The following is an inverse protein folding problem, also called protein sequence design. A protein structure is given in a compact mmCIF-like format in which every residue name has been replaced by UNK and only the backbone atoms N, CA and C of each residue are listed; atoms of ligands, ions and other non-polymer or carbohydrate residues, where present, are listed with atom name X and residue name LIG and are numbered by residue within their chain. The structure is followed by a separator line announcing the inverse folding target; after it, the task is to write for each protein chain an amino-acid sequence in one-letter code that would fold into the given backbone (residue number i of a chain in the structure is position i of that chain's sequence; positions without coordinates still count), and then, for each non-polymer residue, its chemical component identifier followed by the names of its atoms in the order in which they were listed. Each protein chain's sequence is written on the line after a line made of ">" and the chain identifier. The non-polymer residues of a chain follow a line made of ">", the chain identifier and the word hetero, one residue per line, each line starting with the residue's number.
data_IF_120260465926
#
_entry.id   IF_120260465926
#
_cell.length_a   1.000
_cell.length_b   1.000
_cell.length_c   1.000
_cell.angle_alpha   90.00
_cell.angle_beta   90.00
_cell.angle_gamma   90.00
#
_symmetry.space_group_name_H-M   'P 1'
#
loop_
_entity.id
_entity.type
_entity.pdbx_description
1 polymer ?
#
# COMPACT_ATOMS: atom_id res chain seq x y z
N UNK A 1 10.33 0.45 -17.76
CA UNK A 1 10.68 -0.44 -16.29
C UNK A 1 9.80 -1.78 -16.02
N UNK A 2 10.44 -2.59 -15.99
CA UNK A 2 9.26 -3.95 -15.64
C UNK A 2 9.59 -4.20 -14.07
N UNK A 3 8.36 -4.80 -14.19
CA UNK A 3 7.76 -5.41 -12.42
C UNK A 3 8.92 -5.24 -11.31
N UNK A 4 10.03 -5.76 -11.36
CA UNK A 4 10.82 -5.95 -10.49
C UNK A 4 11.69 -4.58 -9.93
N UNK A 5 12.29 -3.69 -11.12
CA UNK A 5 12.45 -2.76 -11.31
C UNK A 5 11.28 -1.72 -10.52
N UNK A 6 10.20 -1.79 -10.65
CA UNK A 6 9.46 -1.21 -10.14
C UNK A 6 9.15 -1.25 -9.10
N UNK A 7 9.22 -2.48 -8.16
CA UNK A 7 9.08 -2.67 -6.36
C UNK A 7 10.79 -2.43 -6.37
N UNK A 8 11.58 -2.36 -6.88
CA UNK A 8 12.63 -1.78 -6.03
C UNK A 8 12.48 -0.14 -5.74
N UNK A 9 12.00 0.65 -7.00
CA UNK A 9 12.17 1.77 -7.21
C UNK A 9 11.12 2.58 -5.89
N UNK A 10 9.87 1.75 -5.88
CA UNK A 10 8.95 2.03 -4.75
C UNK A 10 9.45 1.73 -3.45
N UNK A 11 10.41 0.65 -2.89
CA UNK A 11 10.92 0.26 -1.61
C UNK A 11 11.95 1.32 -1.62
N UNK A 12 12.91 1.75 -2.98
CA UNK A 12 14.06 2.94 -2.42
C UNK A 12 13.39 4.02 -2.11
N UNK A 13 12.58 4.39 -2.56
CA UNK A 13 12.31 5.73 -2.89
C UNK A 13 11.72 6.21 -1.48
N UNK A 14 10.84 5.42 -0.83
CA UNK A 14 10.59 5.31 0.94
C UNK A 14 11.35 4.89 1.55
N UNK A 15 12.36 4.13 1.34
CA UNK A 15 13.50 3.73 2.55
C UNK A 15 14.45 5.29 2.38
N UNK A 16 14.80 6.00 1.23
CA UNK A 16 15.12 7.13 1.53
C UNK A 16 14.67 8.32 2.09
N UNK A 17 13.24 7.93 2.47
CA UNK A 17 12.13 9.21 2.99
C UNK A 17 12.22 8.80 4.57
N UNK A 18 13.11 7.22 4.81
CA UNK A 18 13.07 7.23 6.56
C UNK A 18 12.00 5.47 6.75
N UNK A 19 11.31 5.44 5.37
CA UNK A 19 10.77 4.06 5.65
C UNK A 19 11.06 2.93 5.93
N UNK A 20 11.54 2.23 7.29
CA UNK A 20 11.83 0.67 7.27
C UNK A 20 11.43 -0.27 5.88
N UNK A 21 12.15 -0.73 5.41
CA UNK A 21 11.09 -1.67 4.51
C UNK A 21 11.15 -3.06 5.19
N UNK A 22 10.24 -3.54 4.95
CA UNK A 22 8.88 -4.90 5.76
C UNK A 22 9.01 -5.57 4.73
N UNK A 23 9.49 -6.99 4.98
CA UNK A 23 8.92 -8.36 4.18
C UNK A 23 7.35 -8.23 4.38
N UNK A 24 7.68 -8.56 2.79
CA UNK A 24 5.87 -9.37 2.79
C UNK A 24 5.08 -9.89 3.63
N UNK A 25 3.78 -10.16 4.53
CA UNK A 25 3.53 -11.13 5.25
C UNK A 25 3.24 -12.21 4.80
N UNK A 26 2.54 -12.98 5.11
CA UNK A 26 1.72 -14.35 4.65
C UNK A 26 0.42 -14.28 4.19
N UNK A 27 0.10 -14.94 3.37
CA UNK A 27 -1.85 -15.15 2.70
C UNK A 27 -2.10 -15.35 3.89
N UNK A 28 -1.95 -15.82 4.78
CA UNK A 28 -2.97 -16.01 5.78
C UNK A 28 -2.95 -15.21 6.73
N UNK A 29 -3.91 -14.38 7.02
CA UNK A 29 -2.92 -13.37 8.21
C UNK A 29 -3.89 -13.89 9.48
N UNK A 30 -2.88 -13.83 10.70
CA UNK A 30 -3.20 -13.85 11.82
C UNK A 30 -3.98 -13.67 13.07
N UNK A 31 -4.57 -12.18 12.86
CA UNK A 31 -5.44 -11.32 13.05
C UNK A 31 -6.52 -11.89 13.86
N UNK A 32 -7.28 -11.68 14.61
CA UNK A 32 -8.71 -12.39 14.59
C UNK A 32 -10.09 -11.41 14.03
N UNK A 33 -9.78 -10.00 13.96
CA UNK A 33 -10.22 -9.39 12.52
C UNK A 33 -10.25 -9.26 11.29
N UNK A 34 -9.14 -10.30 10.79
CA UNK A 34 -8.17 -10.40 9.42
C UNK A 34 -9.22 -11.15 8.35
N UNK A 35 -9.54 -10.75 7.18
CA UNK A 35 -10.12 -11.21 6.09
C UNK A 35 -9.35 -12.39 5.95
N UNK A 36 -10.51 -13.78 4.93
CA UNK A 36 -10.23 -14.78 4.97
C UNK A 36 -8.35 -14.85 4.28
N UNK A 37 -8.48 -13.94 3.27
CA UNK A 37 -6.63 -13.82 3.05
C UNK A 37 -6.43 -12.28 3.36
N UNK A 38 -5.17 -12.20 3.51
CA UNK A 38 -4.66 -11.35 3.18
C UNK A 38 -4.60 -10.04 1.64
N UNK A 39 -5.86 -9.62 2.03
CA UNK A 39 -6.27 -8.75 0.55
C UNK A 39 -5.64 -7.06 0.68
N UNK A 40 -4.30 -6.69 1.11
CA UNK A 40 -3.96 -5.51 1.18
C UNK A 40 -2.76 -5.41 1.71
N UNK A 41 -1.87 -4.19 1.88
CA UNK A 41 -0.19 -4.02 2.53
C UNK A 41 -0.76 -3.44 3.80
N UNK A 42 -1.97 -3.71 4.42
CA UNK A 42 -1.98 -2.67 5.85
C UNK A 42 -2.03 -4.15 6.90
N UNK A 43 -1.96 -4.98 6.24
CA UNK A 43 -2.75 -6.30 6.94
C UNK A 43 -1.97 -6.73 8.16
N UNK A 44 -1.19 -6.78 7.79
CA UNK A 44 0.34 -7.24 8.93
C UNK A 44 0.56 -5.53 9.91
N UNK A 45 0.15 -4.76 9.28
CA UNK A 45 0.30 -3.81 10.78
C UNK A 45 -0.95 -3.11 11.21
N UNK A 46 -2.53 -3.80 10.99
CA UNK A 46 -3.47 -3.54 11.48
C UNK A 46 -3.43 -3.67 13.15
N UNK A 47 -2.72 -4.52 13.79
CA UNK A 47 -2.56 -3.92 15.54
C UNK A 47 -2.01 -2.86 15.87
N UNK A 48 -0.79 -2.28 15.15
CA UNK A 48 -0.25 -0.97 14.99
C UNK A 48 -1.23 0.17 14.89
N UNK A 49 -1.62 -0.09 13.96
CA UNK A 49 -3.21 0.87 13.84
C UNK A 49 -4.40 1.25 15.27
N UNK A 50 -4.24 0.03 15.54
CA UNK A 50 -5.40 0.00 16.36
C UNK A 50 -5.14 0.55 17.53
N UNK A 51 -3.26 0.58 17.99
CA UNK A 51 -2.58 0.87 19.37
C UNK A 51 -2.65 -0.66 19.94
N UNK A 52 -2.92 -1.80 19.24
CA UNK A 52 -2.31 -3.03 20.33
C UNK A 52 -1.01 -2.82 20.85
N UNK A 53 -0.16 -2.83 19.44
CA UNK A 53 1.22 -2.92 19.36
C UNK A 53 1.71 -1.41 19.06
N UNK A 54 2.92 -0.82 19.53
CA UNK A 54 3.62 0.06 19.19
C UNK A 54 4.44 -0.16 17.82
N UNK A 55 4.45 0.46 17.04
CA UNK A 55 5.51 0.37 15.83
C UNK A 55 6.81 0.34 16.43
N UNK A 56 7.32 -0.71 15.51
CA UNK A 56 8.98 -1.12 16.24
C UNK A 56 10.13 -1.04 15.50
N UNK A 57 9.69 0.85 15.07
CA UNK A 57 9.98 1.62 13.90
C UNK A 57 10.66 2.86 14.37
N UNK A 58 11.89 3.26 13.98
CA UNK A 58 12.25 4.79 14.01
C UNK A 58 12.97 5.68 12.81
N UNK A 59 12.21 6.57 12.24
CA UNK A 59 10.91 7.10 12.78
C UNK A 59 9.96 5.80 12.30
N UNK A 60 8.37 6.09 13.08
CA UNK A 60 7.22 5.19 12.79
C UNK A 60 6.88 4.88 11.29
N UNK A 61 7.55 4.62 10.38
CA UNK A 61 7.40 4.75 9.17
C UNK A 61 7.73 2.70 8.64
N UNK A 62 6.93 2.52 7.64
CA UNK A 62 7.19 0.99 6.81
C UNK A 62 6.91 1.19 5.73
N UNK A 63 7.21 0.62 4.47
CA UNK A 63 7.20 0.61 3.00
C UNK A 63 7.42 -1.14 2.83
N UNK A 64 6.50 -1.40 2.20
CA UNK A 64 6.07 -3.31 2.06
C UNK A 64 5.53 -3.32 0.25
N UNK A 65 5.86 -4.56 0.04
CA UNK A 65 5.26 -5.12 -1.33
C UNK A 65 4.94 -5.74 -0.99
N UNK A 66 3.51 -6.08 -0.67
CA UNK A 66 3.07 -6.81 -0.14
C UNK A 66 2.19 -8.10 -1.38
N UNK A 67 2.28 -9.44 -1.18
CA UNK A 67 1.43 -10.39 -1.68
C UNK A 67 0.34 -10.22 -1.23
N UNK A 68 -1.36 -9.79 -2.23
CA UNK A 68 -2.75 -9.87 -1.53
C UNK A 68 -3.25 -10.85 -2.85
N UNK A 69 -4.69 -11.41 -1.96
CA UNK A 69 -5.75 -12.37 -2.54
C UNK A 69 -6.65 -11.47 -1.93
N UNK A 70 -7.64 -11.31 -3.32
CA UNK A 70 -9.40 -10.85 -3.67
C UNK A 70 -10.04 -11.85 -4.24
N UNK A 71 -10.13 -12.94 -3.62
CA UNK A 71 -11.07 -14.37 -3.97
C UNK A 71 -11.98 -14.50 -3.33
N UNK A 72 -12.66 -13.70 -1.98
CA UNK A 72 -13.45 -13.89 -1.18
C UNK A 72 -13.74 -13.00 -0.18
N UNK A 73 -15.18 -13.16 1.02
CA UNK A 73 -15.37 -11.93 1.50
C UNK A 73 -15.85 -10.61 0.90
N UNK A 74 -15.49 -9.83 1.90
CA UNK A 74 -16.34 -8.34 1.43
C UNK A 74 -15.12 -8.10 0.27
N UNK A 75 -13.72 -8.57 -0.44
CA UNK A 75 -13.03 -8.26 -1.57
C UNK A 75 -13.12 -9.16 -2.22
N UNK A 76 -13.64 -9.43 -3.36
CA UNK A 76 -14.02 -10.64 -3.91
C UNK A 76 -13.63 -9.82 -5.33
N UNK A 77 -12.45 -10.41 -6.27
CA UNK A 77 -12.79 -9.59 -8.04
C UNK A 77 -13.23 -11.26 -8.78
N UNK A 78 -12.97 -11.75 -8.12
CA UNK A 78 -12.97 -13.30 -9.03
C UNK A 78 -14.17 -13.39 -10.55
N UNK A 79 -15.20 -12.59 -10.23
CA UNK A 79 -15.99 -12.67 -11.01
C UNK A 79 -15.79 -11.68 -12.35
N UNK A 80 -14.84 -10.91 -12.16
CA UNK A 80 -14.26 -9.48 -12.85
C UNK A 80 -13.09 -10.42 -13.44
N UNK A 81 -12.41 -11.16 -12.77
CA UNK A 81 -11.73 -11.78 -13.90
C UNK A 81 -11.81 -12.51 -15.46
N UNK A 82 -10.88 -11.96 -16.08
CA UNK A 82 -11.44 -12.29 -17.99
C UNK A 82 -12.06 -11.39 -18.24
N UNK A 83 -12.92 -10.50 -17.54
CA UNK A 83 -13.87 -9.86 -18.06
C UNK A 83 -13.29 -8.34 -18.28
N UNK A 84 -12.52 -7.84 -16.77
CA UNK A 84 -11.27 -6.64 -17.12
C UNK A 84 -10.01 -6.48 -17.03
N UNK A 85 -9.34 -5.91 -17.78
CA UNK A 85 -7.52 -5.93 -17.55
C UNK A 85 -7.32 -5.48 -16.52
N UNK A 86 -7.99 -5.19 -15.39
CA UNK A 86 -7.40 -4.72 -14.03
C UNK A 86 -7.68 -5.47 -13.01
N UNK A 87 -8.43 -6.52 -12.96
CA UNK A 87 -9.04 -7.36 -11.80
C UNK A 87 -7.62 -8.64 -11.97
N UNK A 88 -7.38 -9.24 -10.85
CA UNK A 88 -6.45 -9.77 -10.57
C UNK A 88 -7.15 -10.58 -9.03
N UNK A 89 -6.89 -11.96 -9.03
CA UNK A 89 -7.20 -12.80 -7.86
C UNK A 89 -5.51 -12.91 -6.93
N UNK A 90 -4.86 -12.79 -7.37
CA UNK A 90 -3.52 -12.53 -6.74
C UNK A 90 -2.82 -11.25 -7.45
N UNK A 91 -1.86 -10.36 -6.87
CA UNK A 91 -1.77 -9.32 -6.70
C UNK A 91 -0.75 -9.28 -6.15
N UNK A 92 0.40 -7.65 -6.11
CA UNK A 92 1.10 -7.11 -5.41
C UNK A 92 0.88 -6.04 -4.87
N UNK A 93 0.66 -5.27 -4.05
CA UNK A 93 0.25 -3.90 -3.30
C UNK A 93 1.51 -3.37 -2.61
N UNK A 94 1.76 -2.31 -3.45
CA UNK A 94 2.82 -1.64 -3.05
C UNK A 94 2.42 -0.32 -1.88
N UNK A 95 2.94 -0.31 -0.85
CA UNK A 95 2.35 0.71 0.00
C UNK A 95 3.46 1.28 1.17
N UNK A 96 3.18 2.70 1.27
CA UNK A 96 3.84 3.18 2.34
C UNK A 96 2.97 3.33 3.43
N UNK A 97 3.39 3.32 5.07
CA UNK A 97 2.87 3.75 6.34
C UNK A 97 3.33 3.99 7.24
N UNK A 98 2.35 5.19 7.43
CA UNK A 98 2.75 6.37 8.91
C UNK A 98 1.72 5.62 10.44
N UNK A 99 2.51 5.52 11.12
CA UNK A 99 2.10 5.22 12.56
C UNK A 99 2.32 6.04 13.25
N UNK A 100 1.59 6.92 13.19
CA UNK A 100 1.51 8.73 13.86
C UNK A 100 2.64 9.73 13.50
N UNK A 101 3.29 9.24 12.66
CA UNK A 101 4.04 10.62 12.21
C UNK A 101 3.77 11.46 11.36
N UNK A 102 4.14 11.16 9.83
CA UNK A 102 3.19 12.10 8.71
C UNK A 102 1.54 11.75 8.47
N UNK A 103 1.42 12.88 8.24
CA UNK A 103 -0.49 13.07 7.74
C UNK A 103 -0.89 13.05 6.02
N UNK A 104 -1.50 13.72 6.00
CA UNK A 104 -1.94 14.21 4.63
C UNK A 104 -0.72 15.14 3.75
N UNK A 105 -0.13 15.78 4.20
CA UNK A 105 0.55 16.51 3.93
C UNK A 105 1.69 15.86 3.78
N UNK A 106 1.92 15.04 4.25
CA UNK A 106 3.58 14.29 3.94
C UNK A 106 3.11 13.30 3.13
N UNK A 107 1.87 12.72 2.91
CA UNK A 107 1.13 11.04 2.12
C UNK A 107 1.28 11.87 0.66
N UNK A 108 0.80 12.46 0.35
CA UNK A 108 0.30 13.23 -0.56
C UNK A 108 1.26 13.61 -1.83
N UNK A 109 2.22 14.68 -0.86
CA UNK A 109 3.22 15.02 -1.67
C UNK A 109 4.87 13.78 -2.06
N UNK A 110 4.99 12.35 -1.65
CA UNK A 110 5.76 12.03 -1.69
C UNK A 110 4.89 11.09 -2.83
N UNK A 111 3.60 10.62 -2.73
CA UNK A 111 2.88 10.04 -3.68
C UNK A 111 2.96 10.78 -4.95
N UNK A 112 2.47 12.03 -5.05
CA UNK A 112 2.88 12.78 -5.92
C UNK A 112 4.16 12.79 -6.82
N UNK A 113 5.58 12.81 -6.05
CA UNK A 113 6.90 12.72 -6.25
C UNK A 113 6.94 11.29 -7.02
N UNK A 114 6.34 10.59 -6.71
CA UNK A 114 6.71 9.20 -7.13
C UNK A 114 6.42 9.00 -8.42
N UNK A 115 4.99 9.43 -8.75
CA UNK A 115 4.45 9.11 -10.44
C UNK A 115 4.37 10.42 -10.91
N UNK A 116 5.34 11.31 -11.03
CA UNK A 116 5.36 12.16 -11.87
C UNK A 116 7.33 12.18 -11.59
N UNK A 117 7.59 12.14 -10.77
CA UNK A 117 9.20 12.19 -11.11
C UNK A 117 10.24 10.92 -10.90
N UNK A 118 9.21 9.83 -10.56
CA UNK A 118 10.60 8.33 -10.75
C UNK A 118 9.61 7.81 -11.24
N UNK A 119 8.32 7.58 -11.66
CA UNK A 119 7.77 7.12 -12.93
C UNK A 119 7.75 7.69 -13.81
N UNK A 120 7.72 8.93 -13.88
CA UNK A 120 7.88 9.85 -14.98
C UNK A 120 6.79 10.12 -15.69
N UNK A 121 5.17 10.04 -15.31
CA UNK A 121 4.18 10.34 -15.72
C UNK A 121 3.95 11.27 -15.46
N UNK A 122 3.67 12.19 -16.79
CA UNK A 122 3.20 13.26 -16.96
C UNK A 122 1.60 13.70 -15.91
N UNK A 123 1.89 14.43 -14.82
CA UNK A 123 0.66 15.32 -14.11
C UNK A 123 -0.62 15.67 -14.68
N UNK A 124 -0.26 15.86 -16.12
CA UNK A 124 -1.47 16.10 -17.08
C UNK A 124 -2.76 15.06 -16.83
N UNK A 125 -2.01 14.07 -17.09
CA UNK A 125 -2.38 12.81 -17.09
C UNK A 125 -3.10 12.20 -15.63
N UNK A 126 -2.77 12.41 -14.87
CA UNK A 126 -3.40 12.03 -13.33
C UNK A 126 -4.46 12.80 -13.10
N UNK A 127 -5.87 12.12 -12.87
CA UNK A 127 -7.26 12.64 -11.94
C UNK A 127 -7.04 12.12 -10.56
N UNK A 128 -6.92 13.16 -9.86
CA UNK A 128 -7.26 12.38 -8.16
C UNK A 128 -8.62 12.73 -7.82
N UNK A 129 -9.26 12.16 -6.65
CA UNK A 129 -10.20 11.86 -6.05
C UNK A 129 -10.51 12.47 -4.56
N UNK A 130 -11.01 12.96 -4.21
CA UNK A 130 -10.94 13.40 -2.61
C UNK A 130 -12.68 12.73 -1.87
N UNK A 131 -12.53 12.59 -0.74
CA UNK A 131 -13.95 12.20 0.15
C UNK A 131 -14.67 13.57 -0.29
N UNK A 132 -15.53 13.83 -0.18
CA UNK A 132 -16.93 15.04 -0.31
C UNK A 132 -16.89 16.01 0.55
N UNK A 133 -15.89 15.05 1.75
CA UNK A 133 -16.12 16.14 3.20
C UNK A 133 -14.99 16.21 3.71
N UNK A 134 -14.19 16.06 2.75
CA UNK A 134 -12.73 16.21 3.22
C UNK A 134 -12.11 17.57 2.28
N UNK A 135 -12.41 18.66 3.14
CA UNK A 135 -11.39 20.02 2.78
C UNK A 135 -10.31 20.24 2.10
N UNK A 136 -9.68 19.27 3.76
CA UNK A 136 -8.00 19.44 4.04
C UNK A 136 -7.20 18.84 2.72
#
# INVERSE_FOLDING_TARGET
>A
MRANELRQAFTTFFAERGHTPVPSAGLIPLHPSAPMFTNSGMMQFVPIFLGEEQAPYEPPRAVSVQKCVRAGGKHNDLDAIGRSPRHLSFFEMLGNFSFGDYFKDGAIPMAWEFVTDVLGIDGDRIWVTVHTSDDE
#
